data_IF_793300837921
#
_entry.id   IF_793300837921
#
_cell.length_a   1.000
_cell.length_b   1.000
_cell.length_c   1.000
_cell.angle_alpha   90.00
_cell.angle_beta   90.00
_cell.angle_gamma   90.00
#
_symmetry.space_group_name_H-M   'P 1'
#
loop_
_entity.id
_entity.type
_entity.pdbx_description
1 polymer ?
#
# COMPACT_ATOMS: atom_id res chain seq x y z
N UNK A 1 0.60 5.43 20.58
CA UNK A 1 0.81 6.40 19.20
C UNK A 1 2.05 7.24 18.98
N UNK A 2 2.01 7.02 17.49
CA UNK A 2 3.56 7.44 16.68
C UNK A 2 2.81 8.66 16.52
N UNK A 3 3.84 9.65 15.54
CA UNK A 3 4.30 10.56 14.81
C UNK A 3 4.55 10.46 13.68
N UNK A 4 4.08 10.38 11.97
CA UNK A 4 4.88 10.25 11.31
C UNK A 4 4.73 11.34 10.56
N UNK A 5 5.99 11.70 10.30
CA UNK A 5 6.58 13.45 9.36
C UNK A 5 6.68 12.99 7.87
N UNK A 6 5.93 13.82 6.69
CA UNK A 6 6.51 13.51 5.58
C UNK A 6 7.51 14.51 5.48
N UNK A 7 8.37 13.86 4.98
CA UNK A 7 9.17 15.10 4.07
C UNK A 7 9.27 15.75 2.63
N UNK A 8 9.58 17.11 3.08
CA UNK A 8 10.11 18.28 1.76
C UNK A 8 10.39 17.41 0.67
N UNK A 9 11.99 16.83 1.10
CA UNK A 9 12.57 16.22 0.47
C UNK A 9 12.91 15.11 0.99
N UNK A 10 13.57 14.21 -0.52
CA UNK A 10 14.11 12.63 0.44
C UNK A 10 15.12 12.52 0.92
N UNK A 11 15.23 12.34 2.47
CA UNK A 11 16.57 12.19 2.89
C UNK A 11 16.90 10.69 3.51
N UNK A 12 18.01 10.31 2.60
CA UNK A 12 18.59 9.02 3.10
C UNK A 12 17.83 7.84 2.12
N UNK A 13 16.76 7.91 1.04
CA UNK A 13 15.90 7.77 0.59
C UNK A 13 14.67 7.40 1.08
N UNK A 14 13.73 7.80 1.83
CA UNK A 14 13.22 8.10 2.71
C UNK A 14 11.97 9.33 2.65
N UNK A 15 10.89 9.41 2.53
CA UNK A 15 9.62 10.35 2.58
C UNK A 15 9.12 10.88 3.54
N UNK A 16 9.19 9.32 4.64
CA UNK A 16 8.67 9.61 5.85
C UNK A 16 9.30 9.31 6.80
N UNK A 17 9.69 9.88 8.15
CA UNK A 17 9.90 9.91 9.29
C UNK A 17 9.24 9.56 10.24
N UNK A 18 9.38 8.31 11.55
CA UNK A 18 8.49 8.67 12.72
C UNK A 18 9.59 8.98 13.66
N UNK A 19 8.43 9.91 14.21
CA UNK A 19 9.00 10.47 15.65
C UNK A 19 9.24 9.24 16.43
N UNK A 20 10.37 8.77 17.18
CA UNK A 20 10.87 8.32 17.89
C UNK A 20 12.02 8.62 18.70
N UNK A 21 11.53 7.84 19.71
CA UNK A 21 12.92 8.25 20.80
C UNK A 21 13.52 7.00 20.92
N UNK A 22 13.85 5.44 20.23
CA UNK A 22 14.07 4.74 20.40
C UNK A 22 15.64 4.35 20.64
N UNK A 23 16.16 5.23 20.64
CA UNK A 23 17.80 5.67 20.48
C UNK A 23 18.19 6.03 22.01
N UNK A 24 17.07 6.57 22.49
CA UNK A 24 17.97 6.99 23.18
C UNK A 24 17.19 6.48 24.89
N UNK A 25 17.88 6.16 25.83
CA UNK A 25 17.88 5.87 27.32
C UNK A 25 16.47 6.08 27.65
N UNK A 26 15.80 4.81 28.06
CA UNK A 26 14.45 4.94 28.09
C UNK A 26 13.61 5.09 26.95
N UNK A 27 13.57 5.32 25.86
CA UNK A 27 13.40 5.60 24.39
C UNK A 27 12.48 4.86 24.21
N UNK A 28 10.98 5.15 23.30
CA UNK A 28 9.74 4.30 22.76
C UNK A 28 10.03 4.32 21.45
N UNK A 29 9.23 3.21 20.63
CA UNK A 29 9.53 2.59 19.21
C UNK A 29 7.80 3.78 18.98
N UNK A 30 8.19 4.43 17.43
CA UNK A 30 6.38 4.35 17.35
C UNK A 30 5.87 3.33 16.79
N UNK A 31 6.08 1.94 17.26
CA UNK A 31 5.57 1.04 16.75
C UNK A 31 4.50 0.83 15.35
N UNK A 32 4.72 2.19 14.55
CA UNK A 32 3.83 2.12 12.90
C UNK A 32 2.90 1.72 13.27
N UNK A 33 2.01 2.35 13.46
CA UNK A 33 0.17 2.33 13.63
C UNK A 33 -0.58 2.10 12.76
N UNK A 34 -1.45 1.35 13.00
CA UNK A 34 -2.20 1.06 11.66
C UNK A 34 -3.80 2.55 11.71
N UNK A 35 -3.85 3.29 10.74
CA UNK A 35 -4.84 4.17 11.02
C UNK A 35 -6.32 3.93 10.22
N UNK A 36 -7.13 3.88 10.89
CA UNK A 36 -8.67 3.66 10.79
C UNK A 36 -9.03 5.32 10.04
N UNK A 37 -9.86 5.14 8.50
CA UNK A 37 -10.30 6.26 8.47
C UNK A 37 -11.67 6.05 8.04
N UNK A 38 -12.50 6.88 8.46
CA UNK A 38 -13.90 6.89 8.46
C UNK A 38 -14.72 5.63 9.19
N UNK A 39 -15.60 5.61 9.10
CA UNK A 39 -16.41 4.44 10.14
C UNK A 39 -16.02 3.39 10.35
N UNK A 40 -15.76 2.77 11.61
CA UNK A 40 -15.31 2.07 12.31
C UNK A 40 -16.55 0.51 12.34
N UNK A 41 -17.61 1.05 11.99
CA UNK A 41 -18.64 0.38 12.10
C UNK A 41 -19.19 -0.59 10.03
N UNK A 42 -18.53 -0.02 9.31
CA UNK A 42 -18.36 -0.29 8.27
C UNK A 42 -18.08 -1.44 7.98
N UNK A 43 -19.09 -2.07 6.85
CA UNK A 43 -19.12 -3.76 6.63
C UNK A 43 -17.93 -3.85 5.63
N UNK A 44 -17.32 -2.86 4.93
CA UNK A 44 -16.82 -2.91 3.73
C UNK A 44 -15.70 -2.07 3.92
N UNK A 45 -14.14 -2.16 3.97
CA UNK A 45 -13.18 -1.31 4.25
C UNK A 45 -11.65 -1.66 2.99
N UNK A 46 -10.98 -0.77 2.95
CA UNK A 46 -10.53 -0.25 1.62
C UNK A 46 -8.83 -0.58 2.53
N UNK A 47 -7.37 -1.22 2.14
CA UNK A 47 -6.34 -1.86 2.99
C UNK A 47 -5.53 -0.64 2.01
N UNK A 48 -4.87 0.38 2.52
CA UNK A 48 -3.92 1.13 1.74
C UNK A 48 -2.44 0.82 2.70
N UNK A 49 -1.69 1.88 1.92
CA UNK A 49 0.01 2.41 1.95
C UNK A 49 -0.37 3.35 2.19
N UNK A 50 -0.42 4.24 3.62
CA UNK A 50 0.54 5.60 3.62
C UNK A 50 -1.06 6.51 4.38
N UNK A 51 -1.07 7.16 5.44
CA UNK A 51 -2.26 7.71 5.65
C UNK A 51 -2.92 8.88 5.04
N UNK A 52 -2.20 9.56 4.70
CA UNK A 52 -2.43 11.10 3.86
C UNK A 52 -3.32 10.05 2.26
N UNK A 53 -2.74 9.19 1.94
CA UNK A 53 -3.34 8.10 0.69
C UNK A 53 -4.47 7.86 0.83
N UNK A 54 -4.68 7.40 2.15
CA UNK A 54 -6.13 6.77 2.51
C UNK A 54 -6.80 7.89 2.70
N UNK A 55 -6.67 9.19 3.45
CA UNK A 55 -7.35 10.43 3.82
C UNK A 55 -7.46 11.34 2.62
N UNK A 56 -7.18 10.63 1.50
CA UNK A 56 -7.36 11.51 0.04
C UNK A 56 -8.22 10.58 -0.63
N UNK A 57 -7.97 9.33 -0.48
CA UNK A 57 -9.06 8.29 -1.21
C UNK A 57 -10.16 8.17 -0.21
N UNK A 58 -10.44 8.60 0.86
CA UNK A 58 -11.37 8.52 2.03
C UNK A 58 -12.24 10.34 1.26
N UNK A 59 -11.88 10.96 1.09
CA UNK A 59 -12.19 12.01 1.04
C UNK A 59 -13.04 12.36 -0.18
N UNK A 60 -12.39 11.53 -0.96
CA UNK A 60 -13.13 11.61 -2.66
C UNK A 60 -14.13 10.44 -2.48
N UNK A 61 -13.77 9.29 -2.01
CA UNK A 61 -15.00 8.57 -1.84
C UNK A 61 -15.79 8.33 -1.02
N UNK A 62 -16.30 8.68 0.31
CA UNK A 62 -16.27 8.57 1.62
C UNK A 62 -16.29 7.25 1.65
N UNK A 63 -15.35 6.47 1.23
CA UNK A 63 -15.50 5.00 1.75
C UNK A 63 -14.33 5.16 3.36
N UNK A 64 -14.43 3.94 3.68
CA UNK A 64 -13.47 3.39 5.00
C UNK A 64 -12.36 3.04 4.54
N UNK A 65 -11.44 3.71 4.93
CA UNK A 65 -9.64 2.90 5.05
C UNK A 65 -9.15 2.93 5.97
N UNK A 66 -8.45 1.69 5.68
CA UNK A 66 -7.38 1.09 6.87
C UNK A 66 -5.99 1.65 5.98
N UNK A 67 -4.86 2.09 6.79
CA UNK A 67 -3.78 2.85 6.05
C UNK A 67 -2.39 1.81 6.99
N UNK A 68 -1.85 0.82 6.18
CA UNK A 68 -0.28 1.06 7.09
C UNK A 68 0.49 1.88 6.87
N UNK A 69 1.67 2.07 7.38
CA UNK A 69 2.74 3.13 7.17
C UNK A 69 3.40 2.31 5.96
N UNK A 70 3.47 1.04 5.24
CA UNK A 70 4.28 0.64 4.36
C UNK A 70 3.92 -0.90 4.39
N UNK A 71 3.66 -1.33 2.72
CA UNK A 71 2.74 -2.73 2.54
C UNK A 71 3.57 -3.84 3.49
N UNK A 72 4.73 -3.73 3.89
CA UNK A 72 5.72 -4.85 4.82
C UNK A 72 4.84 -4.41 6.65
N UNK A 73 4.42 -3.55 6.96
CA UNK A 73 3.65 -3.14 8.37
C UNK A 73 2.39 -4.03 8.55
N UNK A 74 1.95 -5.26 8.05
CA UNK A 74 0.77 -5.98 8.00
C UNK A 74 0.85 -6.62 9.75
N UNK A 75 1.73 -6.71 10.45
CA UNK A 75 1.87 -7.24 11.57
C UNK A 75 0.92 -6.53 12.59
N UNK A 76 0.34 -5.26 12.46
CA UNK A 76 -0.16 -4.38 13.42
C UNK A 76 -1.59 -4.57 12.78
N UNK A 77 -2.09 -5.28 11.84
CA UNK A 77 -3.18 -5.86 11.30
C UNK A 77 -4.26 -6.59 12.21
N UNK A 78 -3.46 -7.44 12.61
CA UNK A 78 -4.67 -8.16 12.89
C UNK A 78 -5.88 -7.74 14.10
N UNK A 79 -5.35 -7.27 15.27
CA UNK A 79 -5.71 -6.54 16.15
C UNK A 79 -6.70 -5.43 15.57
N UNK A 80 -6.61 -4.52 14.84
CA UNK A 80 -7.30 -3.98 14.00
C UNK A 80 -8.51 -4.25 13.41
N UNK A 81 -8.12 -5.29 12.60
CA UNK A 81 -9.65 -6.25 11.62
C UNK A 81 -10.19 -6.98 13.00
N UNK A 82 -9.35 -7.44 14.10
CA UNK A 82 -10.44 -8.19 14.96
C UNK A 82 -11.80 -7.35 15.74
N UNK A 83 -10.90 -6.04 15.97
CA UNK A 83 -11.70 -5.49 15.96
C UNK A 83 -13.05 -4.86 15.40
N UNK A 84 -12.32 -4.50 14.16
CA UNK A 84 -13.32 -3.95 13.32
C UNK A 84 -14.12 -5.47 12.60
N UNK A 85 -14.08 -6.66 12.84
CA UNK A 85 -14.68 -7.36 12.92
C UNK A 85 -15.98 -7.37 13.69
N UNK A 86 -15.70 -7.19 15.21
CA UNK A 86 -16.72 -7.36 15.67
C UNK A 86 -17.74 -6.25 15.91
N UNK A 87 -17.23 -5.27 15.15
CA UNK A 87 -18.01 -4.04 14.69
C UNK A 87 -18.58 -3.92 13.49
N UNK A 88 -18.82 -5.48 12.49
CA UNK A 88 -19.72 -5.87 11.39
C UNK A 88 -18.23 -5.99 10.15
N UNK A 89 -17.45 -5.26 10.20
CA UNK A 89 -16.41 -5.66 9.21
C UNK A 89 -16.60 -7.41 8.87
N UNK A 90 -17.06 -7.00 7.44
CA UNK A 90 -17.38 -8.51 6.29
C UNK A 90 -16.86 -8.41 5.16
N UNK A 91 -15.78 -7.65 4.47
CA UNK A 91 -15.43 -7.81 3.30
C UNK A 91 -14.19 -6.43 3.41
N UNK A 92 -13.47 -7.06 3.14
CA UNK A 92 -11.47 -5.82 2.83
C UNK A 92 -11.27 -6.20 1.83
N UNK A 93 -10.87 -4.79 0.97
CA UNK A 93 -10.34 -4.37 -0.20
C UNK A 93 -8.84 -4.23 -0.36
N UNK A 94 -7.87 -5.30 -1.17
CA UNK A 94 -6.76 -4.73 -0.72
C UNK A 94 -6.57 -4.05 -2.11
N UNK A 95 -6.42 -2.66 -1.98
CA UNK A 95 -5.84 -1.43 -2.59
C UNK A 95 -4.80 -1.00 -2.38
N UNK A 96 -3.44 -1.77 -2.06
CA UNK A 96 -2.28 -1.18 -2.09
C UNK A 96 -1.81 -1.00 -3.64
N UNK A 97 -0.80 0.03 -3.74
CA UNK A 97 -0.14 0.48 -5.10
C UNK A 97 -0.53 -0.57 -6.09
N UNK A 98 -0.33 0.14 -7.29
CA UNK A 98 0.03 -0.60 -8.44
C UNK A 98 0.92 -1.46 -9.10
N UNK A 99 2.14 -0.74 -8.34
CA UNK A 99 3.41 -1.57 -8.21
C UNK A 99 3.28 -3.29 -8.63
N UNK A 100 2.79 -3.95 -7.77
CA UNK A 100 1.96 -4.70 -7.17
C UNK A 100 1.90 -5.71 -8.68
N UNK A 101 1.29 -4.65 -9.80
CA UNK A 101 1.02 -5.36 -10.90
C UNK A 101 1.99 -4.63 -12.19
N UNK A 102 3.34 -4.39 -11.56
CA UNK A 102 4.05 -3.52 -12.32
C UNK A 102 4.99 -4.54 -13.18
N UNK A 103 5.23 -4.30 -15.09
CA UNK A 103 6.18 -4.61 -15.98
C UNK A 103 7.07 -5.01 -15.22
N UNK A 104 7.53 -6.19 -15.06
CA UNK A 104 8.65 -6.65 -14.65
C UNK A 104 10.37 -6.47 -15.89
N UNK A 105 9.60 -6.58 -17.02
CA UNK A 105 10.74 -5.86 -17.69
C UNK A 105 11.90 -5.10 -17.88
N UNK A 106 13.11 -4.73 -18.68
CA UNK A 106 13.50 -3.47 -18.63
C UNK A 106 13.16 -3.06 -20.16
N UNK A 107 12.73 -2.05 -19.66
CA UNK A 107 12.13 -1.12 -20.72
C UNK A 107 13.20 -0.23 -21.13
N UNK A 108 14.76 -0.21 -21.30
CA UNK A 108 15.89 0.52 -21.44
C UNK A 108 15.71 2.23 -21.11
N UNK A 109 15.36 1.96 -20.06
CA UNK A 109 15.62 3.09 -18.87
C UNK A 109 16.64 2.96 -18.04
N UNK A 110 17.96 3.38 -19.03
CA UNK A 110 19.08 3.03 -18.38
C UNK A 110 19.30 3.70 -16.89
N UNK A 111 18.92 5.04 -17.21
CA UNK A 111 19.19 6.04 -15.89
C UNK A 111 18.74 5.09 -14.34
N UNK A 112 18.07 4.68 -14.19
CA UNK A 112 16.74 4.01 -13.23
C UNK A 112 17.50 2.50 -12.85
N UNK A 113 18.12 1.79 -13.69
CA UNK A 113 18.84 0.60 -13.01
C UNK A 113 19.64 0.17 -13.86
N UNK A 114 21.01 -0.02 -13.00
CA UNK A 114 22.58 0.06 -13.24
C UNK A 114 22.58 -1.33 -13.98
N UNK A 115 22.40 -2.24 -13.28
CA UNK A 115 21.66 -3.98 -13.78
C UNK A 115 21.00 -4.09 -14.97
N UNK A 116 20.67 -3.20 -15.57
CA UNK A 116 19.71 -3.82 -16.73
C UNK A 116 20.40 -2.62 -17.87
N UNK A 117 21.21 -1.89 -17.69
CA UNK A 117 22.29 -0.82 -18.61
C UNK A 117 22.59 -1.86 -19.60
N UNK A 118 23.12 -2.68 -19.99
CA UNK A 118 23.22 -3.60 -21.36
C UNK A 118 22.91 -4.95 -21.68
N UNK A 119 21.29 -4.79 -21.22
CA UNK A 119 20.47 -5.80 -21.49
C UNK A 119 19.78 -5.32 -22.62
N UNK A 120 18.71 -6.17 -22.85
CA UNK A 120 17.66 -5.91 -24.37
C UNK A 120 16.47 -6.01 -23.32
N UNK A 121 15.69 -4.98 -24.28
CA UNK A 121 14.48 -4.75 -23.51
C UNK A 121 13.79 -5.55 -22.94
N UNK A 122 13.79 -6.28 -23.67
CA UNK A 122 13.07 -8.21 -23.41
C UNK A 122 13.68 -9.09 -22.08
N UNK A 123 14.61 -8.17 -21.53
CA UNK A 123 15.23 -8.70 -20.34
C UNK A 123 14.32 -8.38 -19.02
N UNK A 124 14.03 -9.38 -18.00
CA UNK A 124 13.87 -9.55 -16.81
C UNK A 124 14.57 -8.59 -15.68
N UNK A 125 13.89 -7.67 -15.45
CA UNK A 125 14.73 -6.81 -14.38
C UNK A 125 14.76 -7.25 -12.90
N UNK A 126 15.67 -7.61 -12.36
CA UNK A 126 15.96 -8.07 -11.38
C UNK A 126 15.24 -7.30 -10.13
N UNK A 127 15.63 -5.81 -9.99
CA UNK A 127 15.15 -5.19 -9.00
C UNK A 127 13.38 -4.97 -9.11
N UNK A 128 12.84 -4.84 -10.15
CA UNK A 128 11.41 -4.81 -10.46
C UNK A 128 10.71 -5.84 -10.32
N UNK A 129 11.37 -7.20 -10.37
CA UNK A 129 10.72 -8.07 -9.86
C UNK A 129 10.89 -8.65 -8.35
N UNK A 130 11.97 -8.09 -7.48
CA UNK A 130 11.95 -7.99 -6.32
C UNK A 130 10.99 -7.07 -5.39
N UNK A 131 11.02 -6.16 -6.45
CA UNK A 131 9.42 -5.12 -5.70
C UNK A 131 8.16 -5.78 -5.90
N UNK A 132 8.11 -6.25 -6.95
CA UNK A 132 6.96 -6.79 -7.26
C UNK A 132 6.80 -8.28 -6.04
N UNK A 133 7.98 -9.10 -6.04
CA UNK A 133 7.51 -10.27 -5.13
C UNK A 133 7.68 -9.69 -3.79
N UNK A 134 8.11 -8.60 -2.92
CA UNK A 134 7.58 -8.03 -1.92
C UNK A 134 6.28 -7.78 -1.57
N UNK A 135 5.79 -7.29 -3.00
CA UNK A 135 4.39 -6.23 -2.28
C UNK A 135 2.77 -7.43 -3.22
N UNK A 136 3.51 -8.63 -3.77
CA UNK A 136 2.67 -9.81 -3.34
C UNK A 136 3.09 -11.04 -2.29
N UNK A 137 4.10 -10.69 -1.65
CA UNK A 137 4.04 -11.25 -0.61
C UNK A 137 3.36 -10.40 0.45
N UNK A 138 3.06 -9.13 0.82
CA UNK A 138 2.53 -8.56 1.67
C UNK A 138 1.09 -9.00 1.40
N UNK A 139 0.75 -8.58 0.01
CA UNK A 139 -0.58 -9.17 -0.17
C UNK A 139 -1.20 -10.23 0.69
N UNK A 140 -0.60 -11.60 0.04
CA UNK A 140 -0.70 -12.88 0.46
C UNK A 140 -0.48 -12.90 2.34
N UNK A 141 0.68 -12.16 2.76
CA UNK A 141 -0.10 -11.77 4.60
C UNK A 141 -1.29 -11.25 4.97
N UNK A 142 -1.58 -10.77 4.32
CA UNK A 142 -3.51 -9.88 4.38
C UNK A 142 -4.10 -10.99 4.28
N UNK A 143 -4.03 -11.52 3.05
CA UNK A 143 -4.79 -12.64 2.74
C UNK A 143 -5.25 -13.62 4.13
N UNK A 144 -3.78 -14.07 4.51
CA UNK A 144 -3.87 -14.96 5.54
C UNK A 144 -4.45 -14.96 6.46
N UNK A 145 -3.89 -13.50 7.43
CA UNK A 145 -4.92 -12.74 8.16
C UNK A 145 -6.09 -12.65 8.48
N UNK A 146 -6.95 -11.91 6.85
CA UNK A 146 -8.42 -11.66 6.74
C UNK A 146 -9.03 -13.67 6.87
N UNK A 147 -8.36 -14.10 6.00
CA UNK A 147 -8.92 -15.40 6.08
C UNK A 147 -8.77 -16.62 8.14
N UNK A 148 -7.87 -15.74 8.31
CA UNK A 148 -7.98 -17.00 9.78
C UNK A 148 -8.93 -15.67 10.69
N UNK A 149 -9.64 -15.08 10.36
CA UNK A 149 -10.57 -14.37 10.59
C UNK A 149 -11.97 -14.49 9.93
N UNK A 150 -11.71 -15.20 8.98
CA UNK A 150 -13.17 -15.48 8.08
C UNK A 150 -13.47 -14.01 7.87
N UNK A 151 -12.83 -12.91 7.18
CA UNK A 151 -13.33 -12.15 6.81
C UNK A 151 -13.19 -12.53 5.22
N UNK A 152 -13.85 -12.33 4.31
CA UNK A 152 -13.59 -11.74 3.16
C UNK A 152 -12.74 -10.88 2.08
N UNK A 153 -12.10 -11.27 1.34
CA UNK A 153 -10.93 -10.62 1.03
C UNK A 153 -11.03 -10.11 -0.32
N UNK A 154 -10.96 -9.51 -1.41
CA UNK A 154 -10.49 -8.81 -2.60
C UNK A 154 -9.69 -7.96 -2.71
N UNK A 155 -8.84 -8.21 -4.42
CA UNK A 155 -7.55 -7.48 -4.67
C UNK A 155 -8.29 -6.72 -5.85
N UNK A 156 -8.37 -5.29 -5.30
CA UNK A 156 -8.72 -4.09 -6.20
C UNK A 156 -7.05 -3.90 -7.22
N UNK A 157 -7.56 -3.41 -8.81
CA UNK A 157 -6.40 -3.05 -9.46
C UNK A 157 -7.48 -2.50 -10.40
N UNK A 158 -5.91 -1.69 -10.84
CA UNK A 158 -7.06 -0.29 -11.71
C UNK A 158 -5.51 -0.08 -12.80
N UNK A 159 -5.96 0.61 -13.62
CA UNK A 159 -4.86 0.72 -15.03
C UNK A 159 -4.28 -0.13 -15.46
N UNK A 160 -4.91 -1.28 -15.93
CA UNK A 160 -4.59 -2.33 -16.35
C UNK A 160 -4.02 -2.77 -17.93
N UNK A 161 -2.86 -3.15 -18.77
CA UNK A 161 -3.26 -3.31 -20.12
C UNK A 161 -3.90 -4.95 -20.45
N UNK A 162 -3.63 -4.68 -21.76
CA UNK A 162 -4.55 -6.36 -21.89
C UNK A 162 -3.95 -7.53 -21.59
N UNK A 163 -2.24 -7.69 -21.41
CA UNK A 163 -1.69 -8.53 -20.19
C UNK A 163 -2.10 -9.02 -18.88
N UNK A 164 -2.82 -7.79 -18.26
CA UNK A 164 -2.84 -7.78 -16.92
C UNK A 164 -1.38 -7.66 -15.87
N UNK A 165 -1.19 -6.61 -16.56
CA UNK A 165 -0.02 -5.64 -16.04
C UNK A 165 -0.35 -3.90 -16.20
N UNK A 166 0.52 -3.73 -15.32
CA UNK A 166 0.07 -1.98 -14.62
C UNK A 166 0.44 -1.56 -15.90
N UNK A 167 -0.49 -0.20 -16.79
CA UNK A 167 0.48 1.07 -17.40
C UNK A 167 1.09 2.16 -17.20
N UNK A 168 1.28 1.83 -15.94
CA UNK A 168 1.80 2.82 -15.43
C UNK A 168 1.52 4.61 -14.97
N UNK A 169 0.31 4.51 -14.96
CA UNK A 169 -0.46 6.15 -14.99
C UNK A 169 -1.13 6.51 -14.18
N UNK A 170 -1.99 5.31 -13.28
CA UNK A 170 -2.85 5.83 -11.92
C UNK A 170 -1.72 4.19 -10.96
N UNK A 171 -1.20 5.19 -10.17
CA UNK A 171 -0.44 4.45 -9.14
C UNK A 171 -0.80 4.31 -7.70
N UNK A 172 -2.02 5.20 -7.29
CA UNK A 172 -2.23 5.15 -5.93
C UNK A 172 -3.92 4.86 -6.01
N UNK A 173 -4.45 4.50 -5.08
CA UNK A 173 -5.46 4.38 -4.78
C UNK A 173 -6.67 5.96 -4.72
N UNK A 174 -5.72 6.85 -4.15
CA UNK A 174 -6.07 8.26 -4.16
C UNK A 174 -5.99 8.81 -5.68
N UNK A 175 -5.19 8.65 -6.37
CA UNK A 175 -5.48 8.64 -7.83
C UNK A 175 -6.02 8.20 -8.77
N UNK A 176 -6.74 7.30 -8.34
CA UNK A 176 -7.58 6.18 -9.08
C UNK A 176 -9.33 6.78 -8.67
N UNK A 177 -9.27 7.50 -7.46
CA UNK A 177 -10.47 7.94 -6.90
C UNK A 177 -10.77 9.49 -7.42
N UNK A 178 -9.45 10.34 -8.06
CA UNK A 178 -9.31 11.31 -8.09
C UNK A 178 -9.71 11.25 -9.97
N UNK A 179 -9.37 10.71 -10.96
CA UNK A 179 -9.38 10.35 -11.80
C UNK A 179 -10.92 9.75 -12.19
N UNK A 180 -11.58 8.93 -11.56
CA UNK A 180 -13.16 8.82 -11.76
C UNK A 180 -13.74 10.25 -11.00
N UNK A 181 -13.69 10.91 -10.27
CA UNK A 181 -14.55 11.76 -9.87
C UNK A 181 -14.39 13.22 -10.94
N UNK A 182 -13.49 13.20 -11.56
CA UNK A 182 -13.37 14.10 -12.83
C UNK A 182 -13.29 13.77 -14.52
N UNK A 183 -13.76 12.38 -14.22
CA UNK A 183 -13.97 11.74 -15.89
C UNK A 183 -15.54 11.32 -15.86
N UNK A 184 -16.29 11.42 -15.31
CA UNK A 184 -17.74 11.28 -14.72
C UNK A 184 -18.33 12.81 -14.80
#
# INVERSE_FOLDING_TARGET
QGFQIRLDQVMEGRKYIWLSSVKFQNGVSSGSPVHVIGSLDAEQIYLTEGALKGTIAHYLSGDTFICVAGVNQYRNLKPVLETLKSRHLQHLYEAYDMDKKMKVYCDGDSEKCDACQRKPATFYCPHKMQKRQILQNACRKVYEICSGLSISMSRMVWDMDSYGEWNGQIKGIDDYYYVLKNTG
#
